data_IF_772014869432
#
_entry.id   IF_772014869432
#
_cell.length_a   1.000
_cell.length_b   1.000
_cell.length_c   1.000
_cell.angle_alpha   90.00
_cell.angle_beta   90.00
_cell.angle_gamma   90.00
#
_symmetry.space_group_name_H-M   'P 1'
#
loop_
_entity.id
_entity.type
_entity.pdbx_description
1 polymer ?
#
# COMPACT_ATOMS: atom_id res chain seq x y z
N UNK A 1 16.46 -17.17 -35.61
CA UNK A 1 16.54 -16.14 -35.35
C UNK A 1 15.61 -15.02 -34.36
N UNK A 2 14.32 -15.99 -35.04
CA UNK A 2 13.29 -15.18 -34.06
C UNK A 2 12.77 -15.98 -33.04
N UNK A 3 13.06 -16.86 -32.53
CA UNK A 3 12.57 -17.82 -31.44
C UNK A 3 14.02 -17.69 -30.12
N UNK A 4 15.39 -17.15 -30.87
CA UNK A 4 16.68 -16.33 -29.76
C UNK A 4 16.11 -15.01 -29.20
N UNK A 5 15.28 -14.16 -30.30
CA UNK A 5 14.78 -12.60 -29.49
C UNK A 5 13.25 -13.45 -28.86
N UNK A 6 12.63 -14.27 -29.27
CA UNK A 6 11.61 -14.31 -28.39
C UNK A 6 12.32 -14.71 -26.80
N UNK A 7 13.19 -15.82 -26.48
CA UNK A 7 14.06 -16.33 -25.13
C UNK A 7 15.03 -14.71 -24.67
N UNK A 8 15.43 -14.17 -25.45
CA UNK A 8 15.94 -12.76 -24.92
C UNK A 8 15.05 -11.83 -24.55
N UNK A 9 13.65 -11.75 -25.03
CA UNK A 9 12.82 -10.95 -24.41
C UNK A 9 12.09 -11.44 -23.35
N UNK A 10 11.83 -12.66 -23.16
CA UNK A 10 11.30 -13.44 -21.86
C UNK A 10 12.24 -13.29 -20.91
N UNK A 11 13.56 -13.24 -20.84
CA UNK A 11 14.48 -13.15 -20.11
C UNK A 11 14.89 -12.06 -19.22
N UNK A 12 14.55 -10.95 -20.37
CA UNK A 12 14.74 -9.67 -19.84
C UNK A 12 13.42 -9.33 -19.26
N UNK A 13 12.39 -9.77 -19.39
CA UNK A 13 10.91 -9.67 -18.23
C UNK A 13 11.67 -10.27 -16.74
N UNK A 14 12.22 -11.32 -16.95
CA UNK A 14 12.53 -11.71 -15.89
C UNK A 14 13.73 -10.68 -14.61
N UNK A 15 14.11 -9.49 -15.09
CA UNK A 15 14.83 -9.04 -14.28
C UNK A 15 14.93 -7.79 -14.14
N UNK A 16 12.89 -7.60 -14.16
CA UNK A 16 12.47 -6.35 -13.22
C UNK A 16 11.79 -6.16 -12.53
N UNK A 17 12.28 -7.66 -11.78
CA UNK A 17 11.37 -7.62 -10.17
C UNK A 17 11.89 -7.11 -8.80
N UNK A 18 12.77 -6.02 -9.14
CA UNK A 18 13.10 -5.51 -7.57
C UNK A 18 12.57 -3.85 -7.72
N UNK A 19 11.25 -4.44 -6.70
CA UNK A 19 10.42 -3.41 -6.15
C UNK A 19 11.09 -2.61 -4.31
N UNK A 20 11.51 -1.92 -5.12
CA UNK A 20 12.43 -1.21 -3.83
C UNK A 20 11.14 -0.29 -3.15
N UNK A 21 10.30 -1.37 -2.18
CA UNK A 21 10.02 -0.28 -1.44
C UNK A 21 10.76 0.23 -0.10
N UNK A 22 10.31 1.52 0.59
CA UNK A 22 10.88 2.35 1.99
C UNK A 22 10.40 1.21 2.75
N UNK A 23 11.15 1.19 3.58
CA UNK A 23 11.13 0.40 5.08
C UNK A 23 10.42 1.12 6.16
N UNK A 24 9.57 1.44 6.05
CA UNK A 24 8.41 2.52 6.54
C UNK A 24 7.84 1.76 7.52
N UNK A 25 8.25 1.25 8.99
CA UNK A 25 7.42 0.79 10.08
C UNK A 25 6.73 1.13 10.51
N UNK A 26 6.29 2.35 10.50
CA UNK A 26 5.54 3.32 10.79
C UNK A 26 5.04 4.62 10.00
N UNK A 27 3.64 4.57 9.43
CA UNK A 27 3.16 5.16 8.96
C UNK A 27 1.84 6.31 10.00
N UNK A 28 1.81 7.43 9.60
CA UNK A 28 1.26 8.39 10.82
C UNK A 28 -0.23 9.07 9.73
N UNK A 29 -1.07 8.46 10.31
CA UNK A 29 -2.19 9.32 9.41
C UNK A 29 -2.93 10.19 10.27
N UNK A 30 -3.01 11.43 9.98
CA UNK A 30 -4.29 12.12 10.63
C UNK A 30 -5.56 12.28 10.28
N UNK A 31 -6.26 11.88 11.00
CA UNK A 31 -7.91 11.82 11.11
C UNK A 31 -8.57 12.93 11.32
N UNK A 32 -9.94 12.90 11.26
CA UNK A 32 -10.77 13.97 11.42
C UNK A 32 -11.36 13.80 13.25
N UNK A 33 -11.53 12.72 13.32
CA UNK A 33 -12.45 12.23 14.83
C UNK A 33 -13.33 12.63 15.11
N UNK A 34 -14.49 13.74 14.04
CA UNK A 34 -15.77 14.04 14.14
C UNK A 34 -16.35 13.45 13.37
N UNK A 35 -16.31 12.89 12.58
CA UNK A 35 -16.94 12.80 11.40
C UNK A 35 -17.72 11.02 11.32
N UNK A 36 -18.33 10.96 11.83
CA UNK A 36 -19.04 9.20 12.02
C UNK A 36 -19.99 9.23 10.32
N UNK A 37 -19.99 7.90 9.69
CA UNK A 37 -18.99 6.94 10.24
C UNK A 37 -17.70 6.17 9.80
N UNK A 38 -16.93 7.30 9.09
CA UNK A 38 -15.57 7.86 8.25
C UNK A 38 -14.38 8.07 9.71
N UNK A 39 -14.54 8.77 10.64
CA UNK A 39 -13.83 8.99 11.53
C UNK A 39 -14.24 9.13 12.56
N UNK A 40 -14.62 8.75 14.16
CA UNK A 40 -15.15 8.99 15.40
C UNK A 40 -13.54 8.37 16.17
N UNK A 41 -14.22 9.89 17.50
CA UNK A 41 -12.95 9.29 18.66
C UNK A 41 -14.27 8.92 19.64
N UNK A 42 -13.56 7.19 20.01
CA UNK A 42 -14.58 6.62 20.75
C UNK A 42 -14.95 7.05 22.30
N UNK A 43 -15.56 6.97 23.25
CA UNK A 43 -15.35 7.91 24.75
C UNK A 43 -14.16 7.25 25.44
N UNK A 44 -13.47 6.20 24.83
CA UNK A 44 -12.22 5.23 25.64
C UNK A 44 -11.33 5.97 24.91
N UNK A 45 -11.28 6.89 23.97
CA UNK A 45 -10.51 7.67 23.21
C UNK A 45 -9.70 7.14 21.95
N UNK A 46 -9.89 5.95 21.81
CA UNK A 46 -9.83 4.99 20.63
C UNK A 46 -10.41 6.01 18.97
N UNK A 47 -10.07 5.21 17.97
CA UNK A 47 -10.24 5.61 17.17
C UNK A 47 -11.22 4.64 16.15
N UNK A 48 -12.33 4.98 15.42
CA UNK A 48 -12.98 3.76 14.86
C UNK A 48 -13.37 4.43 13.72
N UNK A 49 -13.96 4.07 12.95
CA UNK A 49 -14.81 4.25 10.99
C UNK A 49 -14.14 3.77 10.23
N UNK A 50 -14.73 4.09 9.11
CA UNK A 50 -14.28 3.47 7.65
C UNK A 50 -13.06 3.71 7.43
N UNK A 51 -12.42 4.84 7.56
CA UNK A 51 -11.09 5.64 7.23
C UNK A 51 -9.80 5.12 8.28
N UNK A 52 -10.41 4.84 9.27
CA UNK A 52 -9.18 3.74 10.53
C UNK A 52 -9.42 2.35 9.75
N UNK A 53 -10.77 1.69 9.39
CA UNK A 53 -10.44 0.33 8.69
C UNK A 53 -9.48 0.40 7.60
N UNK A 54 -9.17 1.07 6.50
CA UNK A 54 -8.14 0.98 5.65
C UNK A 54 -7.29 1.39 5.86
N UNK A 55 -6.94 2.40 6.39
CA UNK A 55 -5.60 3.26 7.09
C UNK A 55 -4.26 1.89 7.80
#
# INVERSE_FOLDING_TARGET
MKKLIAVAVVAMMMLGTSVSANEWNKIRIGVEGAYPPFSEVAPDGTLKGFDIDIA
#
